data_IF_850956299541
#
_entry.id   IF_850956299541
#
_cell.length_a   1.000
_cell.length_b   1.000
_cell.length_c   1.000
_cell.angle_alpha   90.00
_cell.angle_beta   90.00
_cell.angle_gamma   90.00
#
_symmetry.space_group_name_H-M   'P 1'
#
loop_
_entity.id
_entity.type
_entity.pdbx_description
1 polymer ?
#
# COMPACT_ATOMS: atom_id res chain seq x y z
N UNK A 1 -9.06 15.30 -3.52
CA UNK A 1 -9.84 16.75 -3.17
C UNK A 1 -11.24 16.71 -2.19
N UNK A 2 -11.96 15.45 -2.26
CA UNK A 2 -13.44 15.61 -1.39
C UNK A 2 -12.93 15.39 0.33
N UNK A 3 -12.05 14.32 0.21
CA UNK A 3 -11.41 14.71 2.03
C UNK A 3 -10.94 15.75 2.49
N UNK A 4 -10.00 16.53 1.22
CA UNK A 4 -9.73 17.72 1.71
C UNK A 4 -10.38 19.13 1.56
N UNK A 5 -11.76 19.13 1.85
CA UNK A 5 -13.07 19.88 1.78
C UNK A 5 -12.89 20.25 3.59
N UNK A 6 -13.15 21.46 3.75
CA UNK A 6 -13.35 22.26 4.99
C UNK A 6 -14.48 21.56 5.64
N UNK A 7 -14.94 21.39 6.85
CA UNK A 7 -15.88 21.38 7.56
C UNK A 7 -17.18 22.52 7.21
N UNK A 8 -18.44 21.66 6.79
CA UNK A 8 -20.05 21.96 6.02
C UNK A 8 -20.80 22.11 7.84
N UNK A 9 -22.01 21.83 7.05
CA UNK A 9 -23.30 22.11 7.97
C UNK A 9 -23.58 20.42 8.48
N UNK A 10 -23.28 19.64 7.20
CA UNK A 10 -23.55 18.34 7.23
C UNK A 10 -22.26 17.34 8.00
N UNK A 11 -21.36 17.74 7.87
CA UNK A 11 -20.21 17.01 7.98
C UNK A 11 -19.31 18.33 9.04
N UNK A 12 -19.37 18.51 10.20
CA UNK A 12 -18.98 19.30 11.42
C UNK A 12 -17.16 18.75 11.95
N UNK A 13 -17.19 17.56 11.29
CA UNK A 13 -16.13 17.31 11.67
C UNK A 13 -14.55 16.96 10.42
N UNK A 14 -15.17 17.67 9.05
CA UNK A 14 -14.61 17.33 7.74
C UNK A 14 -14.79 15.93 6.56
N UNK A 15 -14.08 15.72 6.27
CA UNK A 15 -14.56 14.89 4.93
C UNK A 15 -13.08 13.61 5.19
N UNK A 16 -12.30 14.16 5.96
CA UNK A 16 -11.04 13.19 6.18
C UNK A 16 -11.60 11.92 6.33
N UNK A 17 -12.38 11.42 6.71
CA UNK A 17 -13.11 9.94 6.58
C UNK A 17 -13.33 9.36 5.44
N UNK A 18 -13.39 10.43 4.40
CA UNK A 18 -13.41 9.92 3.15
C UNK A 18 -12.50 9.26 2.69
N UNK A 19 -11.15 9.45 2.65
CA UNK A 19 -9.87 9.03 2.80
C UNK A 19 -9.59 7.09 3.05
N UNK A 20 -9.79 7.28 4.09
CA UNK A 20 -10.22 6.05 4.77
C UNK A 20 -10.89 4.72 4.39
N UNK A 21 -12.53 5.46 3.95
CA UNK A 21 -13.46 4.74 3.21
C UNK A 21 -12.97 4.48 1.62
N UNK A 22 -12.43 5.63 1.04
CA UNK A 22 -11.44 5.31 -0.45
C UNK A 22 -10.30 3.81 -0.20
N UNK A 23 -9.80 4.24 0.81
CA UNK A 23 -8.46 3.17 1.45
C UNK A 23 -9.08 1.80 1.57
N UNK A 24 -10.08 1.87 2.07
CA UNK A 24 -11.01 0.30 2.29
C UNK A 24 -11.19 -0.41 0.95
N UNK A 25 -11.98 0.54 0.16
CA UNK A 25 -12.61 0.01 -1.42
C UNK A 25 -11.49 -0.56 -1.69
N UNK A 26 -10.78 0.42 -1.70
CA UNK A 26 -9.24 0.18 -2.73
C UNK A 26 -8.81 -1.23 -2.06
N UNK A 27 -8.70 -1.49 -0.55
CA UNK A 27 -8.13 -2.47 0.30
C UNK A 27 -8.92 -3.90 -0.19
N UNK A 28 -10.85 -3.61 -0.63
CA UNK A 28 -11.49 -4.91 -0.96
C UNK A 28 -10.97 -5.03 -2.61
N UNK A 29 -10.93 -4.71 -3.72
CA UNK A 29 -10.32 -4.62 -5.15
C UNK A 29 -9.15 -5.31 -5.10
N UNK A 30 -8.04 -4.87 -4.05
CA UNK A 30 -6.81 -5.35 -4.42
C UNK A 30 -6.68 -6.69 -3.40
N UNK A 31 -7.76 -6.77 -3.01
CA UNK A 31 -7.83 -8.64 -1.88
C UNK A 31 -8.81 -9.22 -2.81
N UNK A 32 -9.90 -8.81 -3.16
CA UNK A 32 -10.37 -9.74 -4.39
C UNK A 32 -9.07 -10.34 -5.51
N UNK A 33 -8.17 -9.37 -6.13
CA UNK A 33 -7.61 -9.40 -7.32
C UNK A 33 -6.74 -10.36 -6.60
N UNK A 34 -5.97 -10.58 -5.56
CA UNK A 34 -5.10 -11.11 -5.44
C UNK A 34 -5.40 -12.78 -4.80
N UNK A 35 -6.71 -12.81 -4.26
CA UNK A 35 -6.92 -13.97 -4.29
C UNK A 35 -6.93 -14.89 -5.53
N UNK A 36 -7.84 -14.39 -6.68
CA UNK A 36 -7.84 -14.45 -7.88
C UNK A 36 -6.57 -15.23 -8.66
N UNK A 37 -5.57 -14.19 -8.35
CA UNK A 37 -4.12 -14.57 -8.88
C UNK A 37 -3.66 -15.50 -7.93
N UNK A 38 -3.73 -15.57 -6.63
CA UNK A 38 -3.52 -17.14 -5.98
C UNK A 38 -4.37 -18.75 -6.47
N UNK A 39 -5.40 -17.98 -6.69
CA UNK A 39 -6.45 -18.95 -7.14
C UNK A 39 -5.92 -19.75 -8.75
N UNK A 40 -5.29 -19.08 -9.39
CA UNK A 40 -4.68 -19.26 -10.87
C UNK A 40 -3.38 -20.08 -10.54
N UNK A 41 -2.53 -19.53 -9.75
CA UNK A 41 -1.35 -19.60 -9.53
C UNK A 41 -1.00 -21.18 -8.94
N UNK A 42 -2.05 -21.73 -7.74
CA UNK A 42 -2.52 -22.82 -7.45
C UNK A 42 -2.83 -23.83 -8.17
N UNK A 43 -3.94 -23.33 -9.61
CA UNK A 43 -4.15 -24.17 -10.18
C UNK A 43 -2.89 -24.54 -11.37
N UNK A 44 -2.35 -23.96 -11.83
CA UNK A 44 -1.34 -23.74 -12.39
C UNK A 44 -0.14 -24.83 -11.72
N UNK A 45 -0.08 -24.90 -10.51
CA UNK A 45 0.72 -26.18 -9.70
C UNK A 45 0.28 -27.57 -10.25
N UNK A 46 -1.06 -27.63 -10.52
CA UNK A 46 -1.33 -28.90 -10.31
C UNK A 46 -1.76 -29.52 -11.69
N UNK A 47 -1.83 -28.01 -12.86
CA UNK A 47 -1.63 -28.72 -14.18
C UNK A 47 -1.07 -27.23 -14.79
N UNK A 48 0.35 -27.51 -15.22
CA UNK A 48 0.94 -26.80 -16.06
C UNK A 48 0.67 -26.47 -17.12
N UNK A 49 0.50 -25.16 -16.99
CA UNK A 49 0.05 -24.64 -19.00
C UNK A 49 1.17 -24.71 -19.41
N UNK A 50 1.61 -24.72 -20.71
CA UNK A 50 2.70 -24.51 -21.55
C UNK A 50 2.89 -22.71 -21.71
N UNK A 51 3.88 -22.08 -20.83
CA UNK A 51 3.42 -20.48 -21.53
C UNK A 51 3.38 -19.98 -23.25
N UNK A 52 2.42 -19.21 -22.89
CA UNK A 52 2.29 -19.03 -24.42
C UNK A 52 3.70 -18.41 -24.51
N UNK A 53 3.63 -17.74 -25.67
CA UNK A 53 4.56 -16.37 -26.38
C UNK A 53 5.59 -15.87 -25.45
N UNK A 54 6.04 -16.25 -24.56
CA UNK A 54 7.27 -15.81 -23.47
C UNK A 54 8.16 -14.98 -24.26
N UNK A 55 8.06 -14.71 -25.50
CA UNK A 55 9.36 -13.52 -25.87
C UNK A 55 8.58 -12.35 -25.83
N UNK A 56 7.25 -11.91 -26.45
CA UNK A 56 6.40 -10.77 -26.27
C UNK A 56 5.99 -10.43 -24.91
N UNK A 57 6.05 -10.75 -23.49
CA UNK A 57 5.58 -10.72 -22.29
C UNK A 57 6.87 -10.63 -21.82
N UNK A 58 8.17 -11.15 -22.42
CA UNK A 58 9.64 -10.45 -21.21
C UNK A 58 9.88 -9.18 -21.84
N UNK A 59 9.53 -9.07 -23.01
CA UNK A 59 9.90 -7.41 -23.80
C UNK A 59 9.60 -6.69 -23.14
N UNK A 60 8.12 -6.75 -23.00
CA UNK A 60 7.35 -5.87 -22.46
C UNK A 60 8.05 -5.41 -20.52
N UNK A 61 8.18 -6.24 -20.34
CA UNK A 61 8.49 -6.36 -18.70
C UNK A 61 9.96 -5.99 -18.69
N UNK A 62 10.86 -6.09 -19.33
CA UNK A 62 12.09 -5.72 -19.82
C UNK A 62 11.61 -3.78 -20.11
N UNK A 63 10.73 -3.71 -21.10
CA UNK A 63 10.55 -2.40 -21.05
C UNK A 63 10.06 -1.41 -20.12
N UNK A 64 8.98 -2.17 -19.21
CA UNK A 64 8.43 -1.89 -18.14
C UNK A 64 9.66 -1.42 -16.98
N UNK A 65 10.41 -2.44 -16.77
CA UNK A 65 11.63 -2.74 -15.67
C UNK A 65 12.58 -1.24 -16.06
N UNK A 66 12.95 -1.42 -17.53
CA UNK A 66 13.73 -0.10 -17.67
C UNK A 66 13.32 1.53 -17.68
N UNK A 67 12.07 1.59 -17.94
CA UNK A 67 11.03 2.45 -17.83
C UNK A 67 11.05 3.37 -16.19
N UNK A 68 10.40 2.03 -14.61
CA UNK A 68 10.59 1.91 -14.03
C UNK A 68 11.71 2.86 -13.28
N UNK A 69 12.89 1.69 -13.50
CA UNK A 69 14.46 1.96 -13.05
C UNK A 69 14.57 3.63 -13.27
N UNK A 70 14.31 4.10 -14.58
CA UNK A 70 14.71 5.64 -15.34
C UNK A 70 14.08 6.54 -14.01
N UNK A 71 12.60 5.81 -13.96
CA UNK A 71 11.78 7.11 -13.27
C UNK A 71 12.37 7.13 -11.47
N UNK A 72 12.64 6.13 -11.12
CA UNK A 72 13.80 6.00 -9.62
C UNK A 72 14.65 6.42 -9.52
N UNK A 73 15.26 6.70 -10.74
CA UNK A 73 17.00 6.96 -10.77
C UNK A 73 16.53 8.58 -11.11
N UNK A 74 15.09 9.27 -11.95
CA UNK A 74 14.80 10.96 -11.66
C UNK A 74 14.88 11.33 -9.99
N UNK A 75 13.49 10.24 -9.45
CA UNK A 75 13.02 11.16 -8.66
C UNK A 75 14.38 10.79 -7.38
N UNK A 76 15.59 9.88 -7.72
CA UNK A 76 16.45 10.07 -6.17
C UNK A 76 17.04 11.37 -6.83
N UNK A 77 17.34 12.17 -8.31
CA UNK A 77 17.77 12.74 -8.26
C UNK A 77 17.06 14.20 -7.54
N UNK A 78 15.50 14.42 -7.95
CA UNK A 78 14.71 15.04 -7.36
C UNK A 78 14.81 15.48 -5.76
N UNK A 79 14.94 14.43 -5.42
CA UNK A 79 14.70 14.41 -3.67
C UNK A 79 15.86 14.21 -2.82
N UNK A 80 17.52 14.48 -3.80
CA UNK A 80 18.62 15.20 -3.24
C UNK A 80 18.28 16.13 -3.35
N UNK A 81 17.78 17.21 -4.54
CA UNK A 81 17.45 18.29 -4.61
C UNK A 81 16.45 18.86 -4.00
N UNK A 82 15.46 18.52 -3.55
CA UNK A 82 14.21 19.50 -2.70
C UNK A 82 13.79 18.76 -1.69
N UNK A 83 14.17 17.33 -1.18
CA UNK A 83 14.05 17.00 0.07
C UNK A 83 12.35 16.17 0.06
N UNK A 84 11.53 16.40 -1.17
CA UNK A 84 10.64 16.36 -1.01
C UNK A 84 10.25 14.79 -0.20
N UNK A 85 8.89 14.75 0.72
CA UNK A 85 8.46 13.63 1.35
C UNK A 85 7.48 12.97 0.63
N UNK A 86 6.57 13.44 -0.14
CA UNK A 86 5.61 13.28 -0.79
C UNK A 86 6.61 12.05 -2.26
N UNK A 87 7.73 13.07 -2.67
CA UNK A 87 8.64 11.76 -4.06
C UNK A 87 9.20 10.93 -3.59
N UNK A 88 9.44 10.88 -1.89
CA UNK A 88 10.14 9.75 -1.29
C UNK A 88 9.22 8.87 -0.72
N UNK A 89 8.05 9.16 -0.60
CA UNK A 89 6.79 8.30 -0.71
C UNK A 89 6.71 7.49 -1.85
N UNK A 90 6.03 8.35 -2.61
CA UNK A 90 5.76 7.53 -4.14
C UNK A 90 7.76 6.86 -4.54
N UNK A 91 8.45 7.13 -4.59
CA UNK A 91 9.54 6.84 -4.84
C UNK A 91 9.65 4.64 -4.12
N UNK A 92 9.05 4.73 -2.93
CA UNK A 92 9.00 3.57 -2.38
C UNK A 92 8.12 2.25 -2.97
N UNK A 93 6.79 3.08 -3.48
CA UNK A 93 5.86 2.55 -4.14
C UNK A 93 6.35 1.61 -5.30
N UNK A 94 7.28 2.62 -6.31
CA UNK A 94 8.14 2.16 -7.18
C UNK A 94 9.06 1.30 -6.91
N UNK A 95 10.06 1.16 -6.24
CA UNK A 95 10.55 0.00 -5.78
C UNK A 95 10.06 -0.89 -5.32
N UNK A 96 8.84 -1.10 -4.77
CA UNK A 96 8.41 -2.43 -4.71
C UNK A 96 7.52 -2.89 -5.68
N UNK A 97 7.17 -2.57 -7.06
CA UNK A 97 7.09 -2.63 -8.15
C UNK A 97 8.03 -3.40 -8.54
N UNK A 98 9.43 -2.75 -8.88
CA UNK A 98 10.29 -2.83 -9.60
C UNK A 98 10.81 -4.62 -8.74
N UNK A 99 10.76 -4.64 -7.70
CA UNK A 99 11.25 -5.64 -6.80
C UNK A 99 9.98 -6.59 -7.33
N UNK A 100 8.32 -6.55 -7.46
CA UNK A 100 7.34 -7.66 -7.79
C UNK A 100 8.13 -7.79 -9.42
N UNK A 101 7.95 -6.62 -9.81
CA UNK A 101 8.23 -7.54 -11.53
C UNK A 101 9.48 -7.79 -11.70
N UNK A 102 10.24 -7.65 -11.20
CA UNK A 102 11.85 -8.32 -11.45
C UNK A 102 11.72 -9.62 -10.49
N UNK A 103 10.99 -9.79 -9.57
CA UNK A 103 10.39 -11.55 -9.29
C UNK A 103 9.84 -12.43 -10.32
N UNK A 104 9.03 -11.58 -10.88
CA UNK A 104 8.16 -12.40 -12.33
C UNK A 104 8.75 -12.34 -13.57
N UNK A 105 9.75 -11.46 -13.93
CA UNK A 105 10.37 -11.48 -14.79
C UNK A 105 11.80 -13.10 -14.46
N UNK A 106 12.11 -12.85 -13.15
CA UNK A 106 12.97 -14.13 -12.82
C UNK A 106 12.26 -15.37 -13.16
N UNK A 107 11.02 -15.24 -12.70
CA UNK A 107 10.23 -16.30 -12.45
C UNK A 107 9.98 -17.06 -14.03
N UNK A 108 10.18 -16.17 -14.68
CA UNK A 108 9.81 -16.45 -16.37
C UNK A 108 10.95 -17.14 -16.96
N UNK A 109 12.23 -16.50 -16.99
CA UNK A 109 13.65 -16.55 -17.28
C UNK A 109 13.77 -18.16 -16.67
N UNK A 110 13.59 -18.47 -15.40
CA UNK A 110 13.72 -19.89 -14.63
C UNK A 110 12.64 -20.60 -15.00
N UNK A 111 11.63 -20.45 -15.29
CA UNK A 111 10.43 -21.64 -16.35
C UNK A 111 10.61 -21.88 -17.61
N UNK A 112 11.52 -20.83 -18.79
CA UNK A 112 12.01 -21.33 -19.57
C UNK A 112 13.45 -22.46 -19.60
N UNK A 113 14.16 -22.51 -18.42
CA UNK A 113 15.22 -22.95 -18.23
C UNK A 113 14.36 -24.99 -17.44
N UNK A 114 13.55 -24.84 -17.81
CA UNK A 114 13.23 -26.50 -17.32
C UNK A 114 12.19 -26.55 -16.01
N UNK A 115 11.85 -25.13 -15.35
CA UNK A 115 11.43 -25.22 -13.64
C UNK A 115 10.12 -24.74 -14.36
N UNK A 116 8.71 -25.01 -14.67
CA UNK A 116 7.68 -24.53 -14.58
C UNK A 116 7.13 -24.11 -13.72
N UNK A 117 7.10 -25.08 -12.60
CA UNK A 117 6.62 -25.04 -11.16
C UNK A 117 6.82 -23.90 -10.15
N UNK A 118 8.21 -23.15 -10.99
CA UNK A 118 8.68 -21.97 -10.48
C UNK A 118 7.51 -21.09 -10.76
N UNK A 119 6.94 -20.55 -11.61
CA UNK A 119 6.63 -19.49 -12.15
C UNK A 119 4.85 -19.43 -10.93
N UNK A 120 4.26 -20.56 -10.99
CA UNK A 120 3.30 -20.89 -9.87
C UNK A 120 3.53 -20.61 -8.41
N UNK A 121 4.84 -20.90 -7.96
CA UNK A 121 5.00 -20.77 -6.43
C UNK A 121 5.52 -19.21 -6.40
N UNK A 122 6.09 -18.66 -7.55
CA UNK A 122 6.01 -16.71 -7.70
C UNK A 122 4.82 -16.72 -7.31
N UNK A 123 4.09 -16.91 -8.10
CA UNK A 123 2.74 -16.25 -8.30
C UNK A 123 1.78 -16.22 -6.92
N UNK A 124 1.97 -17.61 -6.32
CA UNK A 124 1.34 -18.08 -5.17
C UNK A 124 1.94 -16.68 -3.86
N UNK A 125 3.58 -16.85 -4.05
CA UNK A 125 4.11 -15.90 -3.19
C UNK A 125 3.84 -14.35 -3.09
N UNK A 126 3.54 -14.57 -4.71
CA UNK A 126 2.90 -12.50 -5.10
C UNK A 126 1.45 -12.18 -4.55
N UNK A 127 0.44 -13.00 -4.82
CA UNK A 127 -0.45 -13.57 -4.16
C UNK A 127 -0.66 -13.17 -2.80
N UNK A 128 0.14 -13.97 -1.57
CA UNK A 128 0.04 -14.06 -0.33
C UNK A 128 0.53 -12.38 -0.04
N UNK A 129 1.50 -11.84 -0.49
CA UNK A 129 1.80 -11.02 -0.27
C UNK A 129 0.82 -9.48 -0.46
N UNK A 130 0.53 -9.75 -1.85
CA UNK A 130 -0.94 -8.57 -1.54
C UNK A 130 -1.58 -8.46 -0.90
N UNK A 131 -2.25 -9.74 -0.59
CA UNK A 131 -3.45 -10.06 0.34
C UNK A 131 -3.39 -9.98 1.30
N UNK A 132 -1.72 -9.75 1.61
CA UNK A 132 -1.43 -9.50 3.51
C UNK A 132 -1.33 -7.90 3.41
N UNK A 133 -0.55 -7.30 2.21
CA UNK A 133 -0.50 -5.61 2.22
C UNK A 133 -2.25 -5.05 2.34
N UNK A 134 -3.11 -5.49 1.16
CA UNK A 134 -4.56 -5.15 1.24
C UNK A 134 -5.18 -5.82 2.73
N UNK A 135 -5.20 -6.81 3.82
CA UNK A 135 -5.59 -6.70 4.54
C UNK A 135 -4.80 -5.58 5.53
N UNK A 136 -3.69 -5.58 5.73
CA UNK A 136 -2.96 -4.27 6.39
C UNK A 136 -3.88 -2.64 6.12
N UNK A 137 -4.01 -2.22 4.88
CA UNK A 137 -4.93 -1.32 4.57
C UNK A 137 -6.03 -1.00 4.96
N UNK A 138 -6.52 -2.53 5.13
CA UNK A 138 -8.58 -2.45 5.18
C UNK A 138 -8.16 -2.41 6.93
N UNK A 139 -7.31 -2.99 7.43
CA UNK A 139 -6.91 -2.84 9.21
C UNK A 139 -6.74 -1.64 9.58
N UNK A 140 -6.06 -0.95 8.80
CA UNK A 140 -5.66 0.60 9.21
C UNK A 140 -6.68 1.72 8.77
N UNK A 141 -7.41 1.57 7.42
CA UNK A 141 -9.26 2.47 7.16
C UNK A 141 -9.84 2.15 8.35
N UNK A 142 -10.07 0.95 9.19
CA UNK A 142 -11.22 0.53 9.62
C UNK A 142 -10.90 0.62 10.79
N UNK A 143 -8.93 1.43 10.99
CA UNK A 143 -8.85 1.56 12.63
C UNK A 143 -9.39 3.25 12.64
N UNK A 144 -9.19 3.98 11.80
CA UNK A 144 -9.39 5.57 11.20
C UNK A 144 -11.18 5.82 11.26
N UNK A 145 -11.95 4.87 10.52
CA UNK A 145 -13.41 5.28 10.34
C UNK A 145 -13.99 5.06 12.22
N UNK A 146 -13.56 3.96 12.96
CA UNK A 146 -13.49 4.07 14.21
C UNK A 146 -13.11 4.99 15.12
N UNK A 147 -12.83 5.93 14.95
CA UNK A 147 -12.03 7.00 15.57
C UNK A 147 -11.06 6.58 16.54
N UNK A 148 -10.08 5.59 16.15
CA UNK A 148 -8.94 5.30 16.51
C UNK A 148 -8.51 6.44 17.33
N UNK A 149 -8.17 6.34 18.04
CA UNK A 149 -7.57 7.41 18.86
C UNK A 149 -5.58 7.75 18.98
N UNK A 150 -4.98 9.18 19.20
CA UNK A 150 -3.89 8.91 18.86
C UNK A 150 -3.10 8.42 19.64
N UNK A 151 -1.84 8.10 18.88
CA UNK A 151 -0.98 7.64 20.27
C UNK A 151 -1.02 8.29 21.72
N UNK A 152 -0.32 7.58 22.82
CA UNK A 152 -0.82 8.05 23.91
C UNK A 152 0.03 9.20 24.61
N UNK A 153 1.80 9.17 24.12
CA UNK A 153 2.71 9.57 23.92
C UNK A 153 1.77 11.63 23.95
N UNK A 154 1.00 11.39 22.91
CA UNK A 154 0.24 13.17 22.14
C UNK A 154 -0.73 13.33 23.15
N UNK A 155 -1.71 12.08 23.94
CA UNK A 155 -2.40 12.69 24.99
C UNK A 155 -2.04 13.03 26.16
N UNK A 156 -1.21 12.60 26.56
CA UNK A 156 -0.24 12.60 27.59
C UNK A 156 0.26 14.17 28.07
N UNK A 157 0.88 14.68 26.33
CA UNK A 157 1.50 15.95 26.36
C UNK A 157 0.02 16.98 26.21
N UNK A 158 -0.73 16.67 25.79
CA UNK A 158 -1.94 17.43 25.54
C UNK A 158 -2.49 17.42 27.13
N UNK A 159 -2.77 16.34 27.44
CA UNK A 159 -3.07 16.93 28.86
C UNK A 159 -2.15 17.51 30.04
N UNK A 160 -1.24 17.15 30.07
CA UNK A 160 0.14 17.96 30.65
C UNK A 160 -0.06 19.72 30.07
N UNK A 161 -0.39 20.18 28.75
CA UNK A 161 -0.69 21.38 28.42
C UNK A 161 -1.45 21.75 28.86
N UNK A 162 -2.92 21.47 29.60
CA UNK A 162 -4.25 21.74 29.55
C UNK A 162 -3.93 21.62 30.92
N UNK A 163 -3.25 21.01 31.93
CA UNK A 163 -2.94 21.46 33.21
C UNK A 163 -1.97 22.12 33.70
N UNK A 164 -1.29 22.46 32.68
CA UNK A 164 -0.80 24.11 33.17
C UNK A 164 -1.14 25.45 32.62
N UNK A 165 -2.35 25.29 32.43
CA UNK A 165 -3.24 26.51 33.12
C UNK A 165 -3.47 26.47 33.96
N UNK A 166 -3.50 28.09 34.67
CA UNK A 166 -4.02 28.39 35.96
C UNK A 166 -5.32 28.10 36.24
N UNK A 167 -6.14 27.39 37.37
CA UNK A 167 -7.16 27.29 38.12
C UNK A 167 -7.80 26.14 37.35
N UNK A 168 -6.97 25.27 36.38
CA UNK A 168 -7.34 23.96 35.97
C UNK A 168 -7.24 22.96 36.64
N UNK A 169 -8.00 22.14 37.52
CA UNK A 169 -7.64 20.98 38.83
C UNK A 169 -7.68 19.26 38.05
N UNK A 170 -8.04 19.18 36.89
CA UNK A 170 -7.98 17.86 36.50
C UNK A 170 -8.24 17.52 34.68
N UNK A 171 -8.04 16.49 34.11
CA UNK A 171 -8.59 16.48 33.10
C UNK A 171 -9.10 15.13 33.05
N UNK A 172 -10.22 14.82 32.27
CA UNK A 172 -10.90 14.02 32.64
C UNK A 172 -11.68 13.41 31.39
N UNK A 173 -11.26 12.06 30.46
CA UNK A 173 -11.92 11.69 29.57
C UNK A 173 -11.74 12.20 28.24
N UNK A 174 -10.17 12.41 28.22
CA UNK A 174 -9.74 12.97 27.00
C UNK A 174 -9.99 12.42 26.00
N UNK A 175 -11.07 12.36 24.78
CA UNK A 175 -11.22 11.96 23.46
C UNK A 175 -10.27 12.52 22.76
N UNK A 176 -9.29 12.01 21.66
CA UNK A 176 -8.82 12.26 20.26
C UNK A 176 -9.36 11.20 19.12
N UNK A 177 -8.70 11.80 18.07
CA UNK A 177 -8.91 10.86 16.90
C UNK A 177 -8.12 11.54 16.53
N UNK A 178 -8.01 11.05 14.85
CA UNK A 178 -7.37 11.56 13.41
C UNK A 178 -8.86 11.87 12.83
N UNK A 179 -8.65 12.83 11.94
CA UNK A 179 -9.36 13.29 10.94
C UNK A 179 -8.91 13.72 9.58
#
# INVERSE_FOLDING_TARGET
HYALRPADDDHRFGHGKAEALAGMAQALFIGVSAVLIGVQAAERLHTPQPLGDTGVGIAVMLLSLGLTLALLALQRKVIRLTGSTAVRADSLHYRSDLLLNGSILLALLLARFGWPQLDALFGLGIACYILWSALQIARESTSILMDKELPGDVGEAMSALVLAIPGVKGVHDLRTRVS
#
